data_IF_353389653525
#
_entry.id   IF_353389653525
#
_cell.length_a   1.000
_cell.length_b   1.000
_cell.length_c   1.000
_cell.angle_alpha   90.00
_cell.angle_beta   90.00
_cell.angle_gamma   90.00
#
_symmetry.space_group_name_H-M   'P 1'
#
loop_
_entity.id
_entity.type
_entity.pdbx_description
1 polymer ?
#
# COMPACT_ATOMS: atom_id res chain seq x y z
N UNK A 1 10.25 6.35 -7.98
CA UNK A 1 9.24 6.18 -7.74
C UNK A 1 7.89 5.31 -8.80
N UNK A 2 7.31 4.63 -8.12
CA UNK A 2 6.62 3.61 -9.13
C UNK A 2 5.17 4.15 -9.97
N UNK A 3 5.74 5.28 -9.27
CA UNK A 3 4.44 6.33 -10.89
C UNK A 3 5.27 6.16 -11.94
N UNK A 4 6.03 6.25 -11.88
CA UNK A 4 7.29 6.38 -13.14
C UNK A 4 7.13 5.34 -14.20
N UNK A 5 7.04 5.34 -15.55
CA UNK A 5 7.22 3.92 -16.10
C UNK A 5 8.51 3.43 -16.71
N UNK A 6 9.36 4.26 -16.57
CA UNK A 6 10.90 3.65 -16.24
C UNK A 6 11.07 2.59 -14.93
N UNK A 7 10.45 3.56 -13.72
CA UNK A 7 10.82 2.41 -12.48
C UNK A 7 9.84 1.75 -12.28
N UNK A 8 8.78 1.63 -13.41
CA UNK A 8 7.95 0.61 -13.25
C UNK A 8 8.63 -1.08 -14.02
N UNK A 9 9.22 -0.10 -15.35
CA UNK A 9 9.23 -1.20 -16.06
C UNK A 9 10.78 -2.11 -15.39
N UNK A 10 11.92 -1.42 -14.72
CA UNK A 10 13.03 -1.22 -14.15
C UNK A 10 12.27 -2.25 -12.62
N UNK A 11 11.83 -2.07 -11.60
CA UNK A 11 10.96 -2.96 -11.28
C UNK A 11 10.22 -4.42 -11.31
N UNK A 12 9.41 -4.37 -12.72
CA UNK A 12 9.39 -5.66 -13.43
C UNK A 12 10.58 -6.53 -13.73
N UNK A 13 11.38 -5.79 -14.70
CA UNK A 13 12.50 -6.85 -14.89
C UNK A 13 13.75 -7.46 -14.05
N UNK A 14 13.43 -6.39 -12.61
CA UNK A 14 13.96 -7.26 -11.30
C UNK A 14 13.25 -8.24 -10.48
N UNK A 15 11.92 -8.04 -10.49
CA UNK A 15 11.02 -9.04 -10.08
C UNK A 15 11.15 -10.53 -11.08
N UNK A 16 10.85 -10.45 -12.30
CA UNK A 16 11.29 -11.56 -13.25
C UNK A 16 12.49 -12.30 -13.18
N UNK A 17 13.55 -11.04 -12.79
CA UNK A 17 14.76 -11.88 -12.78
C UNK A 17 14.40 -12.83 -11.59
N UNK A 18 14.50 -12.47 -10.79
CA UNK A 18 14.11 -13.04 -9.23
C UNK A 18 13.41 -14.45 -9.69
N UNK A 19 11.92 -14.58 -10.08
CA UNK A 19 11.76 -15.44 -10.90
C UNK A 19 12.11 -16.67 -11.37
N UNK A 20 13.25 -16.06 -12.33
CA UNK A 20 13.84 -16.92 -13.39
C UNK A 20 14.55 -17.73 -12.06
N UNK A 21 15.57 -17.11 -11.06
CA UNK A 21 16.55 -17.57 -10.32
C UNK A 21 15.76 -18.64 -9.41
N UNK A 22 14.68 -18.36 -9.20
CA UNK A 22 14.22 -19.50 -8.39
C UNK A 22 13.65 -20.26 -9.01
N UNK A 23 13.69 -20.82 -10.13
CA UNK A 23 13.05 -21.74 -11.12
C UNK A 23 14.37 -22.69 -11.13
N UNK A 24 15.50 -21.73 -11.24
CA UNK A 24 16.86 -22.48 -11.47
C UNK A 24 17.16 -23.26 -9.73
N UNK A 25 17.04 -22.44 -8.96
CA UNK A 25 16.82 -22.67 -7.72
C UNK A 25 16.05 -24.25 -7.03
N UNK A 26 14.94 -24.09 -7.87
CA UNK A 26 13.88 -25.45 -7.75
C UNK A 26 14.71 -26.54 -8.32
N UNK A 27 14.93 -26.52 -9.50
CA UNK A 27 15.56 -27.62 -10.24
C UNK A 27 16.99 -28.09 -9.74
N UNK A 28 17.61 -27.13 -8.90
CA UNK A 28 18.92 -27.38 -8.44
C UNK A 28 18.67 -28.01 -7.08
N UNK A 29 17.94 -27.53 -6.18
CA UNK A 29 18.47 -28.17 -4.90
C UNK A 29 17.07 -29.00 -4.09
N UNK A 30 15.75 -29.22 -5.51
CA UNK A 30 14.33 -29.80 -5.70
C UNK A 30 13.42 -29.51 -4.50
N UNK A 31 13.84 -28.14 -4.02
CA UNK A 31 12.88 -27.60 -2.97
C UNK A 31 12.00 -26.21 -3.41
N UNK A 32 10.63 -26.08 -2.77
CA UNK A 32 10.30 -24.93 -3.19
C UNK A 32 10.39 -23.94 -2.80
N UNK A 33 10.40 -22.15 -3.87
CA UNK A 33 10.82 -21.62 -3.68
C UNK A 33 9.49 -20.26 -4.16
N UNK A 34 9.40 -19.47 -3.10
CA UNK A 34 8.27 -18.33 -3.67
C UNK A 34 8.98 -17.08 -3.57
N UNK A 35 8.45 -15.96 -4.31
CA UNK A 35 8.85 -14.85 -4.15
C UNK A 35 7.59 -13.97 -3.43
N UNK A 36 7.34 -13.20 -2.20
CA UNK A 36 6.93 -12.83 -1.60
C UNK A 36 7.03 -11.37 -1.62
N UNK A 37 5.83 -10.73 -1.38
CA UNK A 37 5.65 -8.91 -0.95
C UNK A 37 5.62 -9.14 0.30
N UNK A 38 6.86 -9.15 1.05
CA UNK A 38 7.15 -9.45 2.61
C UNK A 38 6.40 -7.54 3.16
N UNK A 39 5.58 -7.54 3.83
CA UNK A 39 5.36 -6.65 4.31
C UNK A 39 6.34 -5.95 5.71
N UNK A 40 6.62 -4.95 5.57
CA UNK A 40 7.97 -4.14 6.71
C UNK A 40 7.38 -3.45 7.91
N UNK A 41 6.50 -2.99 7.06
CA UNK A 41 5.46 -2.14 8.88
C UNK A 41 6.56 -1.27 9.59
N UNK A 42 6.90 -1.65 11.00
CA UNK A 42 7.48 -0.49 11.38
C UNK A 42 9.20 -0.53 10.92
N UNK A 43 9.56 -1.82 10.56
CA UNK A 43 11.00 -1.74 9.34
C UNK A 43 11.02 -0.98 9.01
N UNK A 44 10.54 -0.53 7.86
CA UNK A 44 10.18 0.60 6.94
C UNK A 44 10.48 2.32 7.39
N UNK A 45 9.72 2.14 8.54
CA UNK A 45 9.78 3.73 8.88
C UNK A 45 11.00 3.52 10.02
N UNK A 46 11.67 2.60 10.18
CA UNK A 46 12.93 2.85 11.45
C UNK A 46 14.17 2.70 10.21
N UNK A 47 13.94 1.99 9.47
CA UNK A 47 15.74 1.98 8.22
C UNK A 47 15.54 3.43 7.53
N UNK A 48 14.34 3.83 7.06
CA UNK A 48 14.24 5.60 6.37
C UNK A 48 14.67 6.41 7.80
N UNK A 49 14.18 5.91 9.03
CA UNK A 49 15.00 7.37 10.07
C UNK A 49 16.42 6.90 10.16
N UNK A 50 16.81 6.00 9.97
CA UNK A 50 18.61 5.63 10.32
C UNK A 50 19.45 6.48 8.99
N UNK A 51 18.54 5.55 7.61
CA UNK A 51 19.08 5.77 6.70
C UNK A 51 19.09 7.45 6.37
N UNK A 52 18.37 8.46 6.74
CA UNK A 52 17.96 9.89 6.46
C UNK A 52 19.33 10.69 7.68
N UNK A 53 19.67 10.04 8.99
CA UNK A 53 20.59 10.44 9.63
C UNK A 53 22.20 10.03 9.32
N UNK A 54 22.22 8.65 8.51
CA UNK A 54 23.91 8.72 7.68
C UNK A 54 23.72 9.01 6.51
N UNK A 55 22.81 9.42 5.57
CA UNK A 55 22.58 9.54 4.27
C UNK A 55 21.16 10.75 3.82
N UNK A 56 21.82 12.24 4.73
CA UNK A 56 20.59 13.51 4.31
C UNK A 56 20.59 13.34 3.14
N UNK A 57 20.42 12.77 1.80
CA UNK A 57 20.31 13.66 0.95
C UNK A 57 19.41 11.87 0.05
N UNK A 58 18.89 11.28 1.06
CA UNK A 58 18.26 9.90 0.88
C UNK A 58 16.53 9.62 0.53
N UNK A 59 16.34 9.13 -0.69
CA UNK A 59 14.95 9.57 -0.84
C UNK A 59 14.37 8.34 -0.42
N UNK A 60 13.11 9.48 0.39
CA UNK A 60 11.99 8.32 1.01
C UNK A 60 10.80 8.36 0.10
N UNK A 61 10.04 7.64 0.93
CA UNK A 61 8.70 8.22 0.34
C UNK A 61 7.79 8.70 0.85
N UNK A 62 8.16 9.51 1.52
CA UNK A 62 7.07 10.48 2.66
C UNK A 62 7.99 12.10 1.96
N UNK A 63 6.97 13.42 1.92
CA UNK A 63 7.49 14.10 1.40
C UNK A 63 8.27 14.56 2.97
N UNK A 64 9.41 15.55 2.23
CA UNK A 64 10.35 16.48 3.33
C UNK A 64 9.82 17.05 4.25
N UNK A 65 10.49 16.41 5.39
CA UNK A 65 9.53 17.19 7.00
C UNK A 65 8.51 16.42 7.17
N UNK A 66 8.56 15.29 7.00
CA UNK A 66 6.93 14.05 7.77
C UNK A 66 8.19 13.43 7.80
N UNK A 67 7.31 12.54 8.50
CA UNK A 67 7.86 10.95 9.57
C UNK A 67 8.39 10.44 8.18
N UNK A 68 9.43 10.12 8.22
CA UNK A 68 10.43 9.41 6.68
C UNK A 68 9.63 7.07 7.13
N UNK A 69 9.63 7.10 5.26
CA UNK A 69 8.87 5.49 5.32
C UNK A 69 9.77 5.52 4.38
N UNK A 70 9.90 3.73 3.67
CA UNK A 70 10.00 2.95 2.82
C UNK A 70 9.07 2.70 2.06
N UNK A 71 8.25 2.68 1.44
CA UNK A 71 6.98 1.72 1.02
C UNK A 71 7.59 -0.02 1.14
N UNK A 72 6.49 -0.61 0.84
CA UNK A 72 6.68 -2.27 1.14
C UNK A 72 6.67 -2.74 -0.30
N UNK A 73 7.91 -3.30 -0.13
CA UNK A 73 8.12 -4.22 -1.76
C UNK A 73 8.05 -2.94 -3.04
N UNK A 74 7.51 -3.53 -3.75
CA UNK A 74 6.71 -2.57 -5.27
C UNK A 74 5.37 -1.81 -4.57
N UNK A 75 5.26 -1.67 -3.79
CA UNK A 75 3.52 -0.66 -3.48
C UNK A 75 4.04 0.98 -3.55
N UNK A 76 2.78 1.49 -4.06
CA UNK A 76 2.52 2.97 -4.16
C UNK A 76 3.24 3.86 -2.75
N UNK A 77 3.55 4.60 -2.62
CA UNK A 77 3.30 5.40 -1.93
C UNK A 77 1.90 6.06 -0.84
N UNK A 78 1.72 5.84 0.44
CA UNK A 78 0.39 6.17 1.00
C UNK A 78 0.15 7.46 0.28
N UNK A 79 -1.12 7.58 -0.09
CA UNK A 79 -1.46 9.05 -0.90
C UNK A 79 -0.98 9.31 -1.99
N UNK A 80 -0.52 8.61 -2.59
CA UNK A 80 -0.06 8.77 -3.76
C UNK A 80 -1.12 9.67 -5.08
N UNK A 81 -2.45 8.64 -4.83
CA UNK A 81 -3.63 9.28 -5.76
C UNK A 81 -4.48 8.88 -4.92
N UNK A 82 -5.44 9.58 -4.99
CA UNK A 82 -7.08 9.43 -4.47
C UNK A 82 -8.07 8.66 -5.35
N UNK A 83 -7.73 8.35 -6.84
CA UNK A 83 -8.40 7.83 -7.46
C UNK A 83 -7.61 6.08 -7.23
N UNK A 84 -8.73 5.14 -6.91
CA UNK A 84 -8.31 3.49 -6.67
C UNK A 84 -7.60 2.85 -8.17
N UNK A 85 -8.58 3.63 -9.28
CA UNK A 85 -8.24 2.65 -10.20
C UNK A 85 -7.24 3.26 -10.77
N UNK A 86 -6.74 4.31 -10.71
CA UNK A 86 -5.27 5.21 -11.09
C UNK A 86 -4.04 4.10 -11.03
N UNK A 87 -4.12 3.40 -8.84
CA UNK A 87 -3.41 3.12 -8.21
C UNK A 87 -3.27 1.16 -8.58
N UNK A 88 -4.84 0.92 -8.98
CA UNK A 88 -4.99 -0.23 -9.37
C UNK A 88 -3.70 -0.69 -10.57
N UNK A 89 -4.47 0.30 -11.69
CA UNK A 89 -3.90 0.17 -13.00
C UNK A 89 -2.19 -0.07 -12.75
N UNK A 90 -1.84 1.02 -12.06
CA UNK A 90 -0.38 0.40 -11.57
C UNK A 90 0.28 -0.72 -10.93
N UNK A 91 -0.36 -1.34 -9.72
CA UNK A 91 -0.32 -2.35 -8.91
C UNK A 91 -0.57 -3.47 -9.39
N UNK A 92 -2.12 -3.71 -10.75
CA UNK A 92 -1.93 -4.88 -10.82
C UNK A 92 -0.85 -6.02 -11.74
N UNK A 93 -0.06 -5.15 -12.36
CA UNK A 93 1.06 -5.98 -13.26
C UNK A 93 2.57 -6.03 -12.40
N UNK A 94 2.62 -5.21 -11.34
CA UNK A 94 3.58 -5.57 -10.13
C UNK A 94 3.30 -6.77 -9.46
N UNK A 95 2.15 -6.73 -8.51
CA UNK A 95 1.39 -7.44 -7.79
C UNK A 95 1.61 -8.86 -8.20
N UNK A 96 0.85 -9.37 -9.35
CA UNK A 96 0.98 -10.63 -10.58
C UNK A 96 2.27 -11.37 -10.75
N UNK A 97 3.13 -10.56 -10.10
CA UNK A 97 4.55 -10.82 -10.48
C UNK A 97 5.09 -11.99 -9.06
N UNK A 98 4.63 -11.47 -7.83
CA UNK A 98 4.71 -12.33 -6.59
C UNK A 98 4.33 -14.04 -6.95
N UNK A 99 4.62 -14.75 -6.24
CA UNK A 99 4.22 -16.16 -6.62
C UNK A 99 3.64 -16.66 -5.40
N UNK A 100 3.75 -15.95 -4.35
CA UNK A 100 3.48 -16.20 -2.90
C UNK A 100 2.77 -14.55 -2.17
N UNK A 101 3.10 -14.67 -1.08
CA UNK A 101 2.24 -13.20 -0.44
C UNK A 101 1.69 -12.13 -1.26
N UNK A 102 1.25 -11.12 -1.56
CA UNK A 102 0.93 -9.86 -1.40
C UNK A 102 -0.25 -9.35 -1.21
N UNK A 103 -0.06 -8.40 -1.30
CA UNK A 103 -1.85 -7.25 -0.86
C UNK A 103 -1.14 -5.72 -1.51
N UNK A 104 -2.72 -5.62 -2.47
CA UNK A 104 -3.00 -3.78 -2.02
C UNK A 104 -3.92 -3.59 -1.19
N UNK A 105 -3.45 -2.33 -0.42
CA UNK A 105 -4.13 -1.74 0.47
C UNK A 105 -4.74 -0.44 -0.51
N UNK A 106 -5.91 -0.74 -0.65
CA UNK A 106 -7.25 0.86 -0.93
C UNK A 106 -7.44 1.58 0.48
N UNK A 107 -6.72 2.59 0.58
CA UNK A 107 -7.39 3.50 1.68
C UNK A 107 -8.29 4.20 1.03
N UNK A 108 -9.48 4.13 1.67
CA UNK A 108 -10.74 4.78 1.29
C UNK A 108 -10.64 5.84 2.23
N UNK A 109 -10.50 7.82 1.72
CA UNK A 109 -10.85 8.62 2.42
C UNK A 109 -11.98 8.63 3.30
N UNK A 110 -13.23 8.12 2.89
CA UNK A 110 -14.34 8.11 3.60
C UNK A 110 -15.26 6.36 3.84
N UNK A 111 -16.06 6.61 4.72
CA UNK A 111 -16.89 5.15 4.37
C UNK A 111 -17.49 4.86 3.68
N UNK A 112 -17.76 3.86 2.68
CA UNK A 112 -18.59 3.52 1.62
C UNK A 112 -20.19 3.80 1.99
N UNK A 113 -20.85 4.36 1.01
CA UNK A 113 -21.90 4.90 1.08
C UNK A 113 -22.57 4.00 1.29
N UNK A 114 -22.88 2.85 0.98
CA UNK A 114 -23.78 1.18 1.26
C UNK A 114 -23.23 0.10 0.94
N UNK A 115 -23.13 -1.20 1.83
CA UNK A 115 -22.87 -2.55 1.08
C UNK A 115 -22.85 -2.69 -0.50
N UNK A 116 -24.14 -1.95 -0.98
CA UNK A 116 -24.03 -2.22 -2.14
C UNK A 116 -22.69 -1.71 -2.89
N UNK A 117 -22.48 -0.33 -2.97
CA UNK A 117 -21.45 0.19 -3.51
C UNK A 117 -19.90 0.00 -3.18
N UNK A 118 -20.20 -0.81 -2.04
CA UNK A 118 -18.47 -1.87 -1.93
C UNK A 118 -18.59 -3.06 -2.74
N UNK A 119 -19.77 -4.00 -2.95
CA UNK A 119 -19.71 -5.02 -3.11
C UNK A 119 -19.66 -4.78 -5.18
N UNK A 120 -20.02 -3.35 -5.61
CA UNK A 120 -19.91 -3.07 -7.01
C UNK A 120 -18.39 -2.97 -6.99
N UNK A 121 -17.71 -2.61 -6.36
CA UNK A 121 -16.25 -1.73 -6.46
C UNK A 121 -15.79 -3.13 -6.06
N UNK A 122 -16.02 -4.05 -5.26
CA UNK A 122 -15.82 -5.21 -5.39
C UNK A 122 -15.54 -6.33 -6.70
N UNK A 123 -16.86 -6.03 -7.13
CA UNK A 123 -16.96 -7.05 -8.49
C UNK A 123 -15.86 -6.16 -9.77
N UNK A 124 -15.99 -4.78 -9.56
CA UNK A 124 -15.38 -4.33 -11.04
C UNK A 124 -14.26 -4.46 -10.71
N UNK A 125 -13.30 -4.85 -9.31
CA UNK A 125 -11.92 -5.05 -9.11
C UNK A 125 -11.78 -6.21 -9.71
N UNK A 126 -12.51 -6.88 -9.28
CA UNK A 126 -12.05 -8.72 -9.37
C UNK A 126 -12.31 -9.12 -11.14
N UNK A 127 -13.34 -8.04 -11.96
CA UNK A 127 -13.11 -8.62 -13.14
C UNK A 127 -12.55 -7.83 -14.13
N UNK A 128 -11.80 -6.85 -13.93
CA UNK A 128 -10.77 -6.10 -14.73
C UNK A 128 -9.38 -6.46 -13.76
N UNK A 129 -9.00 -6.75 -12.81
CA UNK A 129 -7.79 -6.46 -12.61
C UNK A 129 -7.15 -8.56 -12.09
N UNK A 130 -6.22 -8.47 -11.89
CA UNK A 130 -5.40 -9.66 -11.72
C UNK A 130 -4.95 -9.99 -10.39
N UNK A 131 -5.05 -8.88 -9.27
CA UNK A 131 -4.54 -9.09 -7.97
C UNK A 131 -4.91 -9.57 -7.00
N UNK A 132 -4.02 -10.87 -6.56
CA UNK A 132 -4.50 -11.86 -5.63
C UNK A 132 -5.03 -11.64 -4.70
N UNK A 133 -4.67 -9.98 -4.19
CA UNK A 133 -5.36 -9.93 -2.79
C UNK A 133 -5.65 -8.08 -2.31
N UNK A 134 -6.74 -8.02 -2.06
CA UNK A 134 -6.61 -6.37 -1.84
C UNK A 134 -7.42 -6.23 -0.66
N UNK A 135 -7.38 -5.28 0.00
CA UNK A 135 -8.03 -4.75 1.31
C UNK A 135 -8.97 -3.28 0.88
N UNK A 136 -9.89 -3.09 1.61
CA UNK A 136 -10.72 -1.64 1.36
C UNK A 136 -10.49 -1.71 2.52
N UNK A 137 -9.92 -0.40 2.98
CA UNK A 137 -9.85 0.53 4.39
C UNK A 137 -10.41 2.24 4.68
N UNK A 138 -11.34 2.17 5.17
CA UNK A 138 -12.32 3.37 5.50
C UNK A 138 -11.21 4.06 6.66
N UNK A 139 -11.06 5.35 6.09
CA UNK A 139 -10.42 6.24 6.79
C UNK A 139 -11.56 7.29 7.93
N UNK A 140 -11.89 6.70 9.52
CA UNK A 140 -12.92 7.81 9.44
C UNK A 140 -12.59 8.04 11.28
N UNK A 141 -13.12 9.24 11.70
CA UNK A 141 -13.37 9.63 12.55
C UNK A 141 -14.48 9.30 13.46
N UNK A 142 -15.32 9.21 15.24
CA UNK A 142 -15.87 9.32 15.75
C UNK A 142 -16.06 10.33 16.94
N UNK A 143 -16.62 11.54 16.68
CA UNK A 143 -17.27 12.44 17.92
C UNK A 143 -18.27 11.88 19.10
N UNK A 144 -17.92 11.76 20.41
CA UNK A 144 -19.02 11.76 21.00
C UNK A 144 -20.84 12.01 21.32
N UNK A 145 -20.15 13.70 20.45
CA UNK A 145 -21.66 14.30 20.36
C UNK A 145 -21.53 14.91 19.03
N UNK A 146 -21.17 14.22 17.77
CA UNK A 146 -21.72 14.61 16.76
C UNK A 146 -21.32 13.32 15.47
N UNK A 147 -20.81 12.78 16.43
CA UNK A 147 -20.91 11.23 15.83
C UNK A 147 -19.80 10.72 14.31
N UNK A 148 -20.36 10.27 13.32
CA UNK A 148 -19.46 10.06 12.18
C UNK A 148 -19.10 11.35 11.63
N UNK A 149 -17.43 11.02 11.38
CA UNK A 149 -16.72 12.27 10.45
C UNK A 149 -15.83 11.40 9.49
N UNK A 150 -16.23 11.97 8.22
CA UNK A 150 -15.11 11.58 7.35
C UNK A 150 -13.68 11.70 7.42
N UNK A 151 -13.13 11.12 7.16
CA UNK A 151 -11.61 11.53 7.25
C UNK A 151 -10.63 11.08 8.58
N UNK A 152 -9.64 11.36 8.66
CA UNK A 152 -8.42 10.92 9.86
C UNK A 152 -8.90 12.94 10.66
N UNK A 153 -9.39 13.30 11.82
CA UNK A 153 -9.48 14.28 12.55
C UNK A 153 -9.31 13.66 14.41
N UNK A 154 -8.13 14.14 15.11
CA UNK A 154 -7.81 13.97 16.08
C UNK A 154 -8.44 14.91 17.24
N UNK A 155 -9.43 15.98 16.54
CA UNK A 155 -9.97 16.26 17.34
C UNK A 155 -11.44 16.93 16.33
N UNK A 156 -12.93 17.28 16.89
CA UNK A 156 -13.86 17.52 16.07
C UNK A 156 -13.84 18.98 15.57
N UNK A 157 -14.11 18.83 14.50
CA UNK A 157 -14.16 20.36 13.56
C UNK A 157 -15.35 21.30 13.69
N UNK A 158 -16.28 20.41 14.63
CA UNK A 158 -17.62 20.97 14.85
C UNK A 158 -17.51 21.47 16.79
N UNK A 159 -17.24 20.79 17.28
CA UNK A 159 -16.85 21.13 18.73
C UNK A 159 -15.61 21.26 19.18
N UNK A 160 -14.53 21.03 18.76
CA UNK A 160 -13.13 20.52 19.51
C UNK A 160 -12.80 19.43 20.13
N UNK A 161 -14.15 18.80 20.74
CA UNK A 161 -13.92 17.76 21.51
C UNK A 161 -12.62 16.65 20.65
N UNK A 162 -11.77 15.96 21.10
CA UNK A 162 -10.85 14.48 20.86
C UNK A 162 -12.09 13.40 20.60
N UNK A 163 -11.73 12.86 18.86
CA UNK A 163 -12.41 12.02 18.51
C UNK A 163 -11.75 10.94 18.58
N UNK A 164 -11.51 9.41 18.54
CA UNK A 164 -11.68 8.21 18.12
C UNK A 164 -11.49 8.36 16.78
N UNK A 165 -10.42 7.94 16.34
CA UNK A 165 -10.12 7.84 14.78
C UNK A 165 -9.74 6.13 14.28
N UNK A 166 -10.83 5.72 13.73
CA UNK A 166 -10.52 4.39 12.71
C UNK A 166 -9.93 4.51 11.50
N UNK A 167 -8.92 4.00 11.40
CA UNK A 167 -7.93 3.52 10.81
C UNK A 167 -7.38 1.96 10.55
N UNK A 168 -6.58 2.01 9.47
CA UNK A 168 -5.48 0.47 9.03
C UNK A 168 -4.31 1.23 9.74
N UNK A 169 -3.26 0.50 10.21
CA UNK A 169 -2.03 0.66 10.93
C UNK A 169 -1.30 -0.15 9.51
N UNK A 170 -0.72 0.36 8.67
CA UNK A 170 0.33 -0.36 7.93
C UNK A 170 1.50 0.52 8.05
N UNK A 171 2.56 -0.42 7.81
CA UNK A 171 4.06 0.58 8.41
C UNK A 171 4.78 1.13 7.07
#
# INVERSE_FOLDING_TARGET
DMSDPVSQQFTKDVLNHMRERLVIYQEQYGDLYNLEASPAESASYRLAKHDIERFPDIITASEKGKTPYYTNSSHLPVGFTEDIFEALDIQDELQTLYTSGTVFHAFLGEKLPSWKAAAELVRKISEHYKLPYYTLSPTYSICKEHGYITGEHFSCPTCGEKTEVYSRITG
#
